data_IF_735566277151
#
_entry.id   IF_735566277151
#
_cell.length_a   1.000
_cell.length_b   1.000
_cell.length_c   1.000
_cell.angle_alpha   90.00
_cell.angle_beta   90.00
_cell.angle_gamma   90.00
#
_symmetry.space_group_name_H-M   'P 1'
#
loop_
_entity.id
_entity.type
_entity.pdbx_description
1 polymer ?
#
# COMPACT_ATOMS: atom_id res chain seq x y z
N UNK A 1 1.49 5.89 18.21
CA UNK A 1 0.82 5.01 17.10
C UNK A 1 2.12 4.85 15.57
N UNK A 2 2.25 3.28 15.69
CA UNK A 2 3.01 2.65 14.67
C UNK A 2 2.26 2.16 13.29
N UNK A 3 2.66 2.57 12.46
CA UNK A 3 2.44 2.41 11.06
C UNK A 3 3.37 1.54 10.06
N UNK A 4 3.14 0.60 9.13
CA UNK A 4 4.08 0.42 8.35
C UNK A 4 3.81 0.95 6.89
N UNK A 5 5.13 1.75 6.13
CA UNK A 5 4.66 2.24 4.97
C UNK A 5 5.94 2.02 4.02
N UNK A 6 6.03 1.69 2.95
CA UNK A 6 6.77 1.68 2.06
C UNK A 6 7.63 3.06 1.11
N UNK A 7 8.68 2.82 0.33
CA UNK A 7 9.16 3.80 -0.63
C UNK A 7 10.26 2.65 -1.39
N UNK A 8 11.10 3.13 -2.33
CA UNK A 8 11.33 2.87 -3.53
C UNK A 8 12.34 4.05 -3.22
N UNK A 9 13.57 3.42 -3.87
CA UNK A 9 15.03 4.17 -3.85
C UNK A 9 15.60 3.68 -5.16
N UNK A 10 16.33 4.69 -5.70
CA UNK A 10 17.00 4.21 -7.01
C UNK A 10 18.11 2.81 -6.68
N UNK A 11 18.31 2.37 -7.61
CA UNK A 11 19.37 1.04 -7.64
C UNK A 11 20.52 1.55 -7.90
N UNK A 12 21.39 2.09 -8.89
CA UNK A 12 22.56 3.05 -8.54
C UNK A 12 23.00 3.81 -7.27
N UNK A 13 22.13 4.56 -6.60
CA UNK A 13 22.29 5.82 -5.65
C UNK A 13 21.11 5.64 -4.62
N UNK A 14 21.01 4.73 -3.34
CA UNK A 14 20.44 4.26 -2.36
C UNK A 14 20.03 5.52 -1.51
N UNK A 15 20.81 6.48 -1.71
CA UNK A 15 20.08 7.41 -1.12
C UNK A 15 19.07 8.30 -1.46
N UNK A 16 18.91 8.25 -3.19
CA UNK A 16 17.61 8.99 -3.65
C UNK A 16 16.60 7.83 -3.57
N UNK A 17 15.34 8.65 -2.51
CA UNK A 17 14.06 7.95 -3.18
C UNK A 17 13.59 8.26 -4.69
N UNK A 18 13.27 7.32 -5.27
CA UNK A 18 12.14 7.36 -6.62
C UNK A 18 10.79 7.39 -6.43
N UNK A 19 10.42 6.66 -5.23
CA UNK A 19 8.80 6.60 -5.06
C UNK A 19 8.58 6.61 -3.72
N UNK A 20 7.57 7.12 -3.56
CA UNK A 20 6.90 7.19 -2.15
C UNK A 20 5.61 7.57 -2.35
N UNK A 21 4.36 6.40 -2.39
CA UNK A 21 3.46 6.13 -1.85
C UNK A 21 2.65 7.21 -0.72
N UNK A 22 1.63 7.77 -0.42
CA UNK A 22 1.07 8.92 0.41
C UNK A 22 0.13 7.44 1.44
N UNK A 23 0.09 8.08 2.58
CA UNK A 23 -0.47 7.00 3.45
C UNK A 23 0.28 5.89 3.91
N UNK A 24 -0.18 5.11 4.48
CA UNK A 24 0.27 3.86 5.53
C UNK A 24 0.53 2.41 4.68
N UNK A 25 1.20 1.43 4.22
CA UNK A 25 0.95 -0.09 3.42
C UNK A 25 0.03 -1.04 4.73
N UNK A 26 0.45 -0.96 5.76
CA UNK A 26 0.50 -1.90 6.77
C UNK A 26 -0.28 -0.66 8.29
N UNK A 27 -1.22 -0.95 8.70
CA UNK A 27 -1.90 -0.36 9.93
C UNK A 27 -2.39 -1.14 11.13
N UNK A 28 -2.74 -1.38 12.47
CA UNK A 28 -3.56 -1.97 13.36
C UNK A 28 -5.08 -2.27 12.60
N UNK A 29 -5.22 -3.14 12.45
CA UNK A 29 -6.87 -3.71 12.61
C UNK A 29 -7.23 -4.47 13.63
N UNK A 30 -8.52 -4.77 13.86
CA UNK A 30 -9.15 -5.29 14.78
C UNK A 30 -7.88 -5.46 15.70
N UNK A 31 -7.96 -7.41 16.23
CA UNK A 31 -7.48 -7.58 17.42
C UNK A 31 -5.85 -7.08 17.49
N UNK A 32 -5.44 -6.53 16.43
CA UNK A 32 -4.23 -6.06 16.53
C UNK A 32 -4.09 -5.10 16.86
N UNK A 33 -5.03 -3.71 17.53
CA UNK A 33 -5.13 -2.73 17.90
C UNK A 33 -5.25 -2.90 19.67
N UNK A 34 -4.70 -4.02 20.61
CA UNK A 34 -4.88 -4.32 21.54
C UNK A 34 -3.46 -4.97 21.66
N UNK A 35 -2.93 -4.82 22.96
CA UNK A 35 -1.94 -5.75 23.61
C UNK A 35 -1.00 -4.55 24.46
N UNK A 36 0.27 -5.11 24.85
CA UNK A 36 1.15 -4.42 25.99
C UNK A 36 1.43 -2.83 25.21
N UNK A 37 1.41 -2.73 24.02
CA UNK A 37 1.93 -1.43 23.72
C UNK A 37 0.45 -1.32 22.27
N UNK A 38 -0.36 -0.62 22.81
CA UNK A 38 -1.50 -0.80 21.49
C UNK A 38 -1.61 0.24 20.81
N UNK A 39 -1.91 0.10 19.42
CA UNK A 39 -1.78 0.68 18.48
C UNK A 39 -0.83 0.82 17.61
N UNK A 40 0.03 -0.59 17.78
CA UNK A 40 1.15 -0.63 16.89
C UNK A 40 1.13 -1.37 15.89
N UNK A 41 1.85 -1.69 14.77
CA UNK A 41 2.29 -2.50 14.03
C UNK A 41 3.49 -2.37 13.80
N UNK A 42 4.80 -3.20 14.01
CA UNK A 42 6.18 -3.22 13.21
C UNK A 42 6.32 -4.06 12.57
N UNK A 43 7.37 -3.82 11.85
CA UNK A 43 8.02 -5.29 10.84
C UNK A 43 9.67 -5.18 11.01
N UNK A 44 10.34 -5.95 11.15
CA UNK A 44 11.94 -6.23 11.48
C UNK A 44 12.33 -7.37 9.76
N UNK A 45 11.47 -8.14 9.52
CA UNK A 45 11.97 -8.98 8.74
C UNK A 45 10.74 -9.68 7.51
N UNK A 46 10.97 -9.79 6.24
CA UNK A 46 10.55 -10.40 5.41
C UNK A 46 11.14 -11.17 4.35
N UNK A 47 10.72 -12.24 3.77
CA UNK A 47 10.90 -13.60 3.11
C UNK A 47 10.54 -13.54 2.04
N UNK A 48 11.45 -13.03 0.77
CA UNK A 48 11.13 -13.50 -0.81
C UNK A 48 11.09 -14.81 -1.08
N UNK A 49 10.36 -15.47 -1.63
CA UNK A 49 10.60 -17.07 -2.13
C UNK A 49 11.05 -16.75 -3.58
N UNK A 50 11.62 -18.09 -4.12
CA UNK A 50 11.78 -18.24 -5.89
C UNK A 50 10.79 -17.95 -6.43
N UNK A 51 9.42 -18.23 -6.23
CA UNK A 51 8.41 -17.38 -6.90
C UNK A 51 7.71 -16.46 -7.07
N UNK A 52 8.83 -15.40 -6.47
CA UNK A 52 8.71 -13.82 -6.34
C UNK A 52 7.27 -13.97 -4.93
N UNK A 53 7.17 -15.08 -4.65
CA UNK A 53 5.75 -14.80 -3.12
C UNK A 53 7.05 -13.79 -1.77
N UNK A 54 6.15 -13.02 -1.37
CA UNK A 54 6.44 -12.17 -0.34
C UNK A 54 5.85 -12.29 0.97
N UNK A 55 6.41 -13.04 1.81
CA UNK A 55 6.26 -13.09 3.49
C UNK A 55 6.75 -12.16 4.14
N UNK A 56 5.75 -11.23 4.84
CA UNK A 56 5.93 -9.61 5.63
C UNK A 56 5.58 -10.17 6.94
N UNK A 57 6.36 -10.53 7.58
CA UNK A 57 6.34 -10.61 9.36
C UNK A 57 6.15 -9.64 10.02
N UNK A 58 4.88 -9.61 10.71
CA UNK A 58 5.12 -7.98 11.82
C UNK A 58 4.43 -8.38 12.85
N UNK A 59 4.57 -7.72 13.84
CA UNK A 59 4.56 -7.88 15.46
C UNK A 59 3.19 -6.93 15.32
N UNK A 60 2.27 -7.31 16.31
CA UNK A 60 0.52 -6.05 16.50
C UNK A 60 1.12 -5.96 18.33
N UNK A 61 0.77 -4.58 18.74
CA UNK A 61 0.70 -3.86 19.99
C UNK A 61 1.68 -4.53 20.63
N UNK A 62 2.89 -4.92 20.65
CA UNK A 62 4.70 -5.28 20.39
C UNK A 62 3.82 -6.93 21.83
N UNK A 63 2.55 -7.49 21.37
CA UNK A 63 2.11 -9.21 22.01
C UNK A 63 2.40 -10.13 21.22
N UNK A 64 2.09 -9.79 20.13
CA UNK A 64 2.29 -11.24 18.90
C UNK A 64 2.39 -10.76 17.30
N UNK A 65 3.31 -11.76 16.48
CA UNK A 65 3.35 -11.48 15.23
C UNK A 65 2.50 -12.48 14.96
N UNK A 66 1.90 -11.81 13.36
CA UNK A 66 1.41 -12.16 12.06
C UNK A 66 2.49 -12.12 11.01
N UNK A 67 1.44 -12.63 9.86
CA UNK A 67 2.18 -12.91 8.14
C UNK A 67 1.32 -12.27 7.51
N UNK A 68 1.39 -11.15 6.31
CA UNK A 68 0.84 -10.78 5.38
C UNK A 68 1.60 -11.42 4.10
N UNK A 69 0.74 -12.02 3.40
CA UNK A 69 1.40 -12.53 2.00
C UNK A 69 1.34 -11.69 0.65
N UNK A 70 2.38 -10.98 0.03
CA UNK A 70 2.23 -10.37 -1.63
C UNK A 70 3.08 -11.17 -2.60
N UNK A 71 3.36 -10.58 -3.40
CA UNK A 71 4.78 -10.77 -4.28
C UNK A 71 5.09 -9.23 -4.77
N UNK A 72 6.44 -10.02 -5.77
CA UNK A 72 6.93 -8.25 -5.78
C UNK A 72 6.67 -7.58 -6.61
N UNK A 73 5.81 -8.01 -7.91
CA UNK A 73 5.17 -7.42 -8.36
C UNK A 73 3.86 -6.46 -7.78
N UNK A 74 3.30 -7.20 -7.17
CA UNK A 74 2.32 -6.06 -6.24
C UNK A 74 2.47 -5.27 -5.51
N UNK A 75 3.98 -5.52 -4.51
CA UNK A 75 4.72 -4.40 -3.88
C UNK A 75 5.30 -3.56 -4.88
N UNK A 76 5.91 -3.64 -5.76
CA UNK A 76 6.02 -2.49 -7.09
C UNK A 76 5.05 -2.13 -7.37
N UNK A 77 4.10 -2.76 -7.83
CA UNK A 77 2.93 -1.73 -8.22
C UNK A 77 2.28 -1.01 -7.29
N UNK A 78 1.95 -1.22 -6.12
CA UNK A 78 2.06 -0.48 -4.72
C UNK A 78 2.07 0.66 -4.65
N UNK A 79 4.10 0.80 -4.90
CA UNK A 79 5.26 1.90 -4.39
C UNK A 79 4.89 2.36 -5.54
N UNK A 80 4.87 2.51 -6.75
CA UNK A 80 5.38 3.05 -8.26
C UNK A 80 3.68 3.59 -8.19
N UNK A 81 2.59 2.98 -8.16
CA UNK A 81 1.18 3.23 -8.76
C UNK A 81 0.18 3.99 -7.75
N UNK A 82 0.85 3.53 -6.73
CA UNK A 82 -0.12 4.37 -5.33
C UNK A 82 0.28 6.18 -5.53
N UNK A 83 -0.88 6.70 -5.44
CA UNK A 83 -0.48 8.63 -5.77
C UNK A 83 0.22 9.57 -4.66
N UNK A 84 1.87 9.53 -4.83
CA UNK A 84 2.01 10.60 -3.43
C UNK A 84 1.30 11.27 -2.84
N UNK A 85 1.82 11.61 -1.67
CA UNK A 85 1.37 12.64 -1.22
C UNK A 85 1.40 13.82 -1.15
N UNK A 86 0.04 14.73 -1.59
CA UNK A 86 -0.05 15.70 -1.75
C UNK A 86 0.26 17.27 -0.79
N UNK A 87 -0.03 16.65 0.51
CA UNK A 87 0.42 17.34 1.99
C UNK A 87 -0.48 17.88 2.27
N UNK A 88 -2.28 18.37 1.50
CA UNK A 88 -3.20 19.22 1.66
C UNK A 88 -4.32 18.07 1.11
N UNK A 89 -5.26 18.45 2.09
CA UNK A 89 -7.05 18.15 1.58
C UNK A 89 -7.21 18.05 0.48
N UNK A 90 -7.35 19.59 0.50
CA UNK A 90 -7.34 19.60 -1.01
C UNK A 90 -6.75 18.93 -2.38
N UNK A 91 -5.07 18.76 -2.20
CA UNK A 91 -4.61 18.09 -3.13
C UNK A 91 -5.54 16.12 -3.06
N UNK A 92 -5.17 15.65 -1.71
CA UNK A 92 -5.57 14.52 -1.34
C UNK A 92 -7.14 14.39 -1.78
N UNK A 93 -8.23 15.04 -2.00
CA UNK A 93 -9.65 15.31 -3.08
C UNK A 93 -9.29 15.33 -4.47
N UNK A 94 -8.59 16.38 -4.70
CA UNK A 94 -8.32 16.06 -6.43
C UNK A 94 -7.77 14.44 -6.79
N UNK A 95 -7.01 14.00 -5.96
CA UNK A 95 -6.75 12.52 -6.60
C UNK A 95 -7.29 11.26 -6.21
N UNK A 96 -8.44 12.04 -5.80
CA UNK A 96 -9.57 10.69 -5.52
C UNK A 96 -10.55 11.42 -6.83
N UNK A 97 -10.75 12.60 -6.68
CA UNK A 97 -11.69 13.05 -8.56
C UNK A 97 -10.95 12.65 -9.67
N UNK A 98 -9.62 12.37 -9.77
CA UNK A 98 -8.94 12.01 -10.63
C UNK A 98 -9.46 10.41 -11.05
N UNK A 99 -9.27 9.59 -9.85
CA UNK A 99 -9.32 8.17 -9.99
C UNK A 99 -10.78 8.13 -10.48
N UNK A 100 -11.63 8.72 -10.06
CA UNK A 100 -13.21 8.26 -10.00
C UNK A 100 -13.73 8.77 -11.04
N UNK A 101 -13.03 9.89 -12.05
CA UNK A 101 -13.95 10.38 -12.98
C UNK A 101 -12.65 9.11 -14.26
N UNK A 102 -11.72 8.75 -13.82
CA UNK A 102 -11.11 7.76 -14.86
C UNK A 102 -12.54 6.34 -14.61
N UNK A 103 -12.65 5.98 -13.56
CA UNK A 103 -13.18 4.82 -13.28
C UNK A 103 -14.92 5.08 -13.99
N UNK A 104 -15.07 6.04 -13.79
CA UNK A 104 -16.48 6.08 -14.79
C UNK A 104 -16.70 6.02 -16.17
N UNK A 105 -15.34 6.98 -16.96
CA UNK A 105 -15.09 6.51 -18.35
C UNK A 105 -14.83 4.90 -18.48
N UNK A 106 -14.16 4.04 -18.07
CA UNK A 106 -14.40 2.81 -18.29
C UNK A 106 -15.81 1.65 -17.83
N UNK A 107 -16.57 2.54 -16.56
CA UNK A 107 -17.81 2.16 -16.69
C UNK A 107 -19.26 2.46 -17.94
N UNK A 108 -18.91 3.75 -18.44
CA UNK A 108 -19.53 4.16 -19.65
C UNK A 108 -19.22 3.00 -20.76
N UNK A 109 -18.18 3.03 -20.96
CA UNK A 109 -17.69 2.26 -22.32
C UNK A 109 -17.92 0.63 -22.07
N UNK A 110 -17.96 0.44 -20.77
CA UNK A 110 -18.19 -1.56 -20.37
C UNK A 110 -19.73 -1.47 -20.73
N UNK A 111 -20.74 -0.36 -20.17
CA UNK A 111 -22.17 -0.21 -20.77
C UNK A 111 -22.41 0.26 -22.27
N UNK A 112 -21.70 0.88 -22.81
CA UNK A 112 -21.97 0.83 -24.60
C UNK A 112 -21.79 -0.26 -25.03
N UNK A 113 -20.33 -1.34 -25.06
CA UNK A 113 -19.61 -2.47 -25.30
C UNK A 113 -21.18 -3.86 -24.87
N UNK A 114 -21.85 -3.26 -23.89
CA UNK A 114 -22.63 -4.47 -23.64
C UNK A 114 -23.90 -4.44 -24.06
N UNK A 115 -24.52 -3.57 -24.65
CA UNK A 115 -25.54 -2.70 -25.26
C UNK A 115 -25.40 -3.47 -26.99
N UNK A 116 -24.01 -2.85 -27.41
CA UNK A 116 -23.64 -3.58 -28.53
C UNK A 116 -23.76 -4.85 -29.00
N UNK A 117 -23.78 -6.42 -28.08
CA UNK A 117 -23.78 -7.56 -28.23
C UNK A 117 -25.31 -8.11 -28.23
#
# INVERSE_FOLDING_TARGET
RYVLYMFMTDLEDITKVTHKPAGYFIAPEGEERVGDVSNVVFCNGWIKDEDDTVYIYYASSDTRMHVAVSTVDKLVDYVTHTPADGMRSAASVKEIYKLVNSNKQVSEIQHVNNQAV
#
